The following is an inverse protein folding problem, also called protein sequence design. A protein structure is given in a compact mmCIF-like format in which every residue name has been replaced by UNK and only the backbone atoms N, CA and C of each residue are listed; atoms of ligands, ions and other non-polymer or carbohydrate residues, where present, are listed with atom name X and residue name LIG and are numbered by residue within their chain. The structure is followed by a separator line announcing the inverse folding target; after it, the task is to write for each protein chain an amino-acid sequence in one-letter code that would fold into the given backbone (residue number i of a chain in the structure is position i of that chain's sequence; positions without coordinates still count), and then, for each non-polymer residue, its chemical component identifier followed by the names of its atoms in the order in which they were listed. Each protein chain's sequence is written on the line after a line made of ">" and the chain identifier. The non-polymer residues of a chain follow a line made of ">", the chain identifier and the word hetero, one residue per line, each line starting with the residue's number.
data_IF_740436635200
#
_entry.id   IF_740436635200
#
_cell.length_a   1.000
_cell.length_b   1.000
_cell.length_c   1.000
_cell.angle_alpha   90.00
_cell.angle_beta   90.00
_cell.angle_gamma   90.00
#
_symmetry.space_group_name_H-M   'P 1'
#
loop_
_entity.id
_entity.type
_entity.pdbx_description
1 polymer ?
#
# COMPACT_ATOMS: atom_id res chain seq x y z
N UNK A 1 -16.32 16.08 -17.04
CA UNK A 1 -16.52 15.72 -16.51
C UNK A 1 -16.31 15.49 -15.81
N UNK A 2 -16.76 15.61 -15.86
CA UNK A 2 -16.33 15.13 -15.22
C UNK A 2 -16.54 14.51 -14.13
N UNK A 3 -16.41 14.54 -13.84
CA UNK A 3 -16.37 14.41 -13.15
C UNK A 3 -16.01 13.65 -12.33
N UNK A 4 -16.23 13.59 -12.67
CA UNK A 4 -15.89 12.41 -12.12
C UNK A 4 -15.78 11.99 -11.18
N UNK A 5 -15.97 12.69 -9.88
CA UNK A 5 -16.02 12.35 -8.54
C UNK A 5 -16.76 11.39 -8.08
N UNK A 6 -16.84 10.32 -7.77
CA UNK A 6 -17.99 9.71 -7.49
C UNK A 6 -18.07 9.30 -5.36
N UNK A 7 -18.93 9.46 -5.17
CA UNK A 7 -18.86 9.19 -3.59
C UNK A 7 -18.56 8.03 -3.34
N UNK A 8 -17.98 7.20 -3.73
CA UNK A 8 -17.52 5.40 -3.18
C UNK A 8 -16.29 5.30 -3.61
N UNK A 9 -15.91 6.13 -4.54
CA UNK A 9 -14.38 6.36 -6.03
C UNK A 9 -13.16 5.95 -4.62
N UNK A 10 -12.46 4.72 -4.90
CA UNK A 10 -11.37 4.15 -4.13
C UNK A 10 -9.83 5.17 -4.37
N UNK A 11 -9.29 5.45 -3.90
CA UNK A 11 -7.80 6.27 -3.96
C UNK A 11 -6.93 5.35 -3.39
N UNK A 12 -5.71 5.11 -4.64
CA UNK A 12 -4.80 4.27 -4.62
C UNK A 12 -3.55 4.99 -3.80
N UNK A 13 -3.26 4.13 -2.20
CA UNK A 13 -2.37 4.54 -1.55
C UNK A 13 -1.40 3.41 -1.23
N UNK A 14 -0.56 3.77 -1.63
CA UNK A 14 1.18 2.71 -1.49
C UNK A 14 1.25 2.77 -0.58
N UNK A 15 1.43 4.02 0.05
CA UNK A 15 2.23 4.49 1.16
C UNK A 15 1.54 3.64 2.43
N UNK A 16 0.64 3.68 2.54
CA UNK A 16 -0.84 2.80 3.86
C UNK A 16 -0.32 2.02 4.06
N UNK A 17 0.05 1.17 2.76
CA UNK A 17 0.13 -0.38 3.20
C UNK A 17 1.61 -0.50 3.43
N UNK A 18 3.09 0.19 3.01
CA UNK A 18 4.38 0.06 3.61
C UNK A 18 4.41 0.54 4.68
N UNK A 19 3.53 1.41 4.94
CA UNK A 19 4.27 1.78 6.64
C UNK A 19 3.14 0.93 7.66
N UNK A 20 2.29 0.05 7.14
CA UNK A 20 1.47 -0.37 8.00
C UNK A 20 2.63 -2.24 8.05
N UNK A 21 2.98 -2.27 7.01
CA UNK A 21 4.32 -3.53 7.21
C UNK A 21 5.41 -2.90 7.92
N UNK A 22 5.77 -1.67 8.05
CA UNK A 22 6.88 -1.56 8.75
C UNK A 22 6.46 -1.62 10.03
N UNK A 23 5.27 -0.80 10.51
CA UNK A 23 4.41 -0.74 11.69
C UNK A 23 4.67 -2.49 12.21
N UNK A 24 4.43 -3.37 11.47
CA UNK A 24 3.45 -4.50 12.31
C UNK A 24 4.69 -5.33 12.08
N UNK A 25 6.09 -5.19 11.23
CA UNK A 25 7.40 -5.81 11.81
C UNK A 25 8.47 -5.32 12.28
N UNK A 26 7.88 -4.31 12.65
CA UNK A 26 8.99 -3.35 13.84
C UNK A 26 9.92 -2.82 12.72
N UNK A 27 10.20 -2.49 11.69
CA UNK A 27 11.24 -1.88 11.01
C UNK A 27 11.69 -1.02 10.88
N UNK A 28 13.10 -0.55 11.03
CA UNK A 28 13.59 1.00 11.02
C UNK A 28 13.34 1.91 10.16
N UNK A 29 13.19 1.48 8.78
CA UNK A 29 13.24 2.14 7.64
C UNK A 29 12.94 1.41 6.50
N UNK A 30 12.46 2.24 5.24
CA UNK A 30 12.24 1.49 3.99
C UNK A 30 13.58 0.75 3.15
N UNK A 31 14.75 0.99 3.33
CA UNK A 31 15.52 0.05 3.67
C UNK A 31 15.64 -1.66 4.13
N UNK A 32 15.14 -0.99 5.48
CA UNK A 32 14.85 -2.84 5.85
C UNK A 32 13.28 -2.86 5.47
N UNK A 33 12.71 -2.48 5.05
CA UNK A 33 11.26 -2.93 4.15
C UNK A 33 11.83 -3.80 3.07
N UNK A 34 12.96 -2.84 2.36
CA UNK A 34 13.29 -3.56 1.03
C UNK A 34 13.90 -4.99 1.22
N UNK A 35 14.93 -4.99 2.07
CA UNK A 35 15.26 -6.46 2.78
C UNK A 35 13.99 -7.14 2.85
N UNK A 36 13.64 -6.88 3.82
CA UNK A 36 12.30 -7.77 4.21
C UNK A 36 11.80 -8.38 2.99
N UNK A 37 11.11 -7.29 1.94
CA UNK A 37 10.44 -7.90 0.55
C UNK A 37 11.24 -8.23 -0.03
N UNK A 38 12.84 -8.90 -0.30
CA UNK A 38 13.60 -8.95 -1.17
C UNK A 38 13.84 -8.15 -2.30
N UNK A 39 13.69 -6.83 -2.33
CA UNK A 39 13.27 -6.00 -3.40
C UNK A 39 14.55 -5.38 -3.29
N UNK A 40 15.59 -4.34 -4.45
CA UNK A 40 16.02 -3.27 -4.50
C UNK A 40 15.41 -1.82 -3.75
N UNK A 41 16.50 -1.62 -2.99
CA UNK A 41 15.80 -0.38 -2.15
C UNK A 41 15.21 0.65 -2.80
N UNK A 42 15.71 0.97 -4.46
CA UNK A 42 15.42 1.62 -5.17
C UNK A 42 13.44 1.37 -5.71
N UNK A 43 13.18 0.14 -5.26
CA UNK A 43 11.69 -0.06 -5.82
C UNK A 43 10.85 0.50 -4.55
N UNK A 44 11.30 0.18 -3.72
CA UNK A 44 10.13 1.11 -2.34
C UNK A 44 10.49 2.69 -2.66
N UNK A 45 11.32 2.96 -3.10
CA UNK A 45 11.11 4.50 -3.45
C UNK A 45 10.33 5.06 -4.50
N UNK A 46 10.34 4.36 -5.70
CA UNK A 46 9.47 4.34 -6.94
C UNK A 46 7.64 4.16 -6.08
N UNK A 47 7.95 2.76 -5.89
CA UNK A 47 6.61 2.68 -5.15
C UNK A 47 5.80 3.95 -4.46
N UNK A 48 6.90 4.76 -3.24
CA UNK A 48 6.36 5.76 -2.28
C UNK A 48 5.99 6.82 -3.59
N UNK A 49 6.46 7.22 -4.22
CA UNK A 49 6.97 8.35 -4.94
C UNK A 49 5.47 7.83 -6.63
N UNK A 50 4.64 6.61 -6.23
CA UNK A 50 3.79 6.56 -7.42
C UNK A 50 4.23 5.66 -8.93
N UNK A 51 5.55 5.90 -8.97
CA UNK A 51 5.94 5.77 -10.26
C UNK A 51 5.99 4.37 -10.76
N UNK A 52 6.09 3.43 -9.19
CA UNK A 52 6.42 2.11 -9.92
C UNK A 52 4.31 1.56 -8.62
N UNK A 53 3.93 0.93 -9.66
CA UNK A 53 3.18 0.29 -8.70
C UNK A 53 3.20 -1.43 -8.16
N UNK A 54 2.49 -1.15 -6.75
CA UNK A 54 2.30 -3.00 -6.12
C UNK A 54 2.01 -4.05 -7.28
N UNK A 55 3.02 -4.71 -7.79
CA UNK A 55 2.38 -6.03 -8.80
C UNK A 55 2.44 -7.07 -7.46
N UNK A 56 1.94 -8.19 -8.17
CA UNK A 56 1.46 -9.19 -7.90
C UNK A 56 2.75 -9.81 -6.73
N UNK A 57 3.43 -10.28 -7.82
CA UNK A 57 4.88 -10.30 -6.86
C UNK A 57 5.15 -9.61 -5.23
N UNK A 58 5.19 -8.63 -5.12
CA UNK A 58 5.77 -7.95 -4.39
C UNK A 58 4.27 -7.90 -3.03
N UNK A 59 2.83 -7.64 -3.48
CA UNK A 59 1.81 -8.43 -2.57
C UNK A 59 1.99 -9.57 -2.24
N UNK A 60 2.57 -10.32 -2.93
CA UNK A 60 2.34 -11.99 -2.74
C UNK A 60 3.96 -11.83 -1.43
N UNK A 61 4.90 -11.39 -1.27
CA UNK A 61 5.93 -11.30 -0.55
C UNK A 61 5.27 -10.37 0.91
N UNK A 62 4.24 -8.86 0.75
CA UNK A 62 4.21 -8.71 1.38
C UNK A 62 3.17 -9.85 2.26
N UNK A 63 2.22 -10.45 2.12
CA UNK A 63 1.17 -11.47 2.34
C UNK A 63 2.43 -12.33 3.50
N UNK A 64 3.42 -12.79 3.04
CA UNK A 64 4.06 -14.13 3.62
C UNK A 64 5.04 -13.63 4.71
N UNK A 65 5.59 -12.34 4.21
CA UNK A 65 6.16 -11.47 5.45
C UNK A 65 5.07 -10.79 6.39
N UNK A 66 4.18 -10.64 6.45
CA UNK A 66 3.27 -9.64 7.13
C UNK A 66 2.16 -10.25 8.20
N UNK A 67 1.70 -11.41 7.41
CA UNK A 67 0.97 -12.41 7.89
C UNK A 67 -0.77 -11.39 7.60
N UNK A 68 -0.36 -10.46 7.25
CA UNK A 68 -1.91 -9.46 6.60
C UNK A 68 -2.18 -10.43 5.26
N UNK A 69 -3.72 -11.10 5.23
CA UNK A 69 -4.09 -11.38 4.04
C UNK A 69 -4.55 -10.10 2.94
N UNK A 70 -3.98 -11.29 1.61
CA UNK A 70 -4.47 -9.96 0.31
C UNK A 70 -5.53 -9.49 0.53
N UNK A 71 -6.60 -9.94 1.58
CA UNK A 71 -7.45 -8.94 1.02
C UNK A 71 -7.14 -7.32 1.92
N UNK A 72 -6.73 -7.96 3.35
CA UNK A 72 -6.00 -6.75 4.23
C UNK A 72 -4.94 -5.77 3.13
N UNK A 73 -4.35 -6.37 2.93
CA UNK A 73 -3.01 -5.57 1.97
C UNK A 73 -4.16 -4.69 0.89
N UNK A 74 -4.95 -5.29 0.30
CA UNK A 74 -5.80 -4.31 -0.74
C UNK A 74 -6.55 -3.14 -0.48
N UNK A 75 -6.96 -3.27 1.08
CA UNK A 75 -7.42 -2.84 1.83
C UNK A 75 -6.77 -1.31 2.30
N UNK A 76 -5.24 -1.72 2.59
CA UNK A 76 -4.89 -0.99 3.22
C UNK A 76 -3.67 0.13 1.64
N UNK A 77 -3.78 -0.67 0.80
CA UNK A 77 -3.46 0.26 -0.49
C UNK A 77 -4.89 0.71 -0.95
N UNK A 78 -5.62 1.15 -0.74
CA UNK A 78 -6.86 1.91 -1.29
C UNK A 78 -7.61 2.38 0.01
N UNK A 79 -7.84 3.67 0.00
CA UNK A 79 -8.56 4.65 0.63
C UNK A 79 -9.67 5.22 0.14
N UNK A 80 -10.68 4.98 0.93
CA UNK A 80 -12.08 5.47 0.63
C UNK A 80 -12.01 7.05 0.98
N UNK A 81 -12.48 8.01 -0.01
CA UNK A 81 -12.51 9.48 0.27
C UNK A 81 -13.71 9.40 1.76
N UNK A 82 -13.10 10.18 2.93
CA UNK A 82 -13.29 10.13 4.48
C UNK A 82 -15.24 10.54 4.05
N UNK A 83 -14.94 11.68 3.04
CA UNK A 83 -16.63 12.35 3.23
C UNK A 83 -17.52 11.20 2.69
N UNK A 84 -16.64 11.01 1.60
CA UNK A 84 -17.83 9.44 1.22
C UNK A 84 -18.26 8.35 2.38
N UNK A 85 -17.41 7.83 3.63
CA UNK A 85 -17.58 7.35 4.22
C UNK A 85 -18.90 8.26 5.53
N UNK A 86 -18.29 9.53 5.16
CA UNK A 86 -19.26 9.98 6.37
C UNK A 86 -20.89 10.30 5.81
N UNK A 87 -21.13 10.16 4.60
CA UNK A 87 -21.91 10.61 3.92
C UNK A 87 -23.19 9.51 3.56
N UNK A 88 -22.38 7.83 3.56
CA UNK A 88 -22.99 6.46 4.26
C UNK A 88 -23.63 6.73 5.35
#
# INVERSE_FOLDING_TARGET
>A
MTTSQTPNEVIYNPNRVLDAIIEKLELKNDAALARALEVAPPVISKIRHHTLAIGATILLRMHEISDFSIRELRELMSTKNPDMAHAA
#
